data_IF_474891789264
#
_entry.id   IF_474891789264
#
_cell.length_a   1.000
_cell.length_b   1.000
_cell.length_c   1.000
_cell.angle_alpha   90.00
_cell.angle_beta   90.00
_cell.angle_gamma   90.00
#
_symmetry.space_group_name_H-M   'P 1'
#
loop_
_entity.id
_entity.type
_entity.pdbx_description
1 polymer ?
#
# COMPACT_ATOMS: atom_id res chain seq x y z
N UNK A 1 -7.43 -30.33 -0.53
CA UNK A 1 -7.09 -30.14 -1.74
C UNK A 1 -6.19 -28.47 -1.69
N UNK A 2 -5.52 -28.83 -0.87
CA UNK A 2 -4.09 -27.65 -0.39
C UNK A 2 -2.89 -28.78 -1.09
N UNK A 3 -3.00 -29.96 -0.84
CA UNK A 3 -2.34 -31.06 -1.25
C UNK A 3 -2.15 -31.33 -2.71
N UNK A 4 -3.20 -31.33 -3.48
CA UNK A 4 -3.45 -31.54 -4.75
C UNK A 4 -2.89 -29.88 -5.49
N UNK A 5 -2.60 -28.88 -5.25
CA UNK A 5 -2.23 -27.90 -5.70
C UNK A 5 -0.79 -28.01 -5.44
N UNK A 6 -0.32 -28.13 -4.55
CA UNK A 6 0.98 -28.28 -4.21
C UNK A 6 1.79 -29.44 -5.46
N UNK A 7 1.33 -30.67 -5.74
CA UNK A 7 1.30 -31.04 -6.53
C UNK A 7 1.82 -31.13 -8.38
N UNK A 8 0.30 -29.93 -8.37
CA UNK A 8 0.53 -29.07 -9.81
C UNK A 8 1.61 -28.17 -9.73
N UNK A 9 2.21 -27.79 -8.90
CA UNK A 9 3.10 -26.88 -8.60
C UNK A 9 4.83 -27.09 -9.69
N UNK A 10 4.69 -28.42 -10.10
CA UNK A 10 5.99 -28.73 -9.99
C UNK A 10 6.63 -28.26 -11.73
N UNK A 11 6.01 -27.79 -12.66
CA UNK A 11 6.71 -27.48 -13.90
C UNK A 11 6.65 -26.15 -14.45
N UNK A 12 5.31 -25.42 -14.54
CA UNK A 12 5.36 -24.10 -14.53
C UNK A 12 5.65 -22.97 -13.70
N UNK A 13 5.76 -23.34 -12.10
CA UNK A 13 6.10 -22.29 -11.22
C UNK A 13 8.07 -22.32 -11.50
N UNK A 14 8.25 -23.71 -11.47
CA UNK A 14 9.74 -23.89 -11.96
C UNK A 14 10.41 -23.08 -13.11
N UNK A 15 9.46 -23.22 -14.04
CA UNK A 15 9.74 -21.76 -15.56
C UNK A 15 9.25 -20.59 -15.28
N UNK A 16 8.86 -20.41 -14.43
CA UNK A 16 8.52 -19.05 -14.03
C UNK A 16 9.59 -18.56 -13.06
N UNK A 17 9.97 -19.57 -11.59
CA UNK A 17 11.10 -18.94 -11.02
C UNK A 17 12.47 -18.93 -11.84
N UNK A 18 12.63 -19.78 -12.90
CA UNK A 18 13.64 -19.68 -13.95
C UNK A 18 13.46 -18.33 -14.34
N UNK A 19 12.86 -18.04 -15.23
CA UNK A 19 12.68 -17.04 -15.64
C UNK A 19 12.81 -15.97 -15.27
N UNK A 20 12.03 -15.79 -14.43
CA UNK A 20 12.30 -14.36 -13.45
C UNK A 20 13.27 -13.65 -12.49
N UNK A 21 14.48 -15.22 -12.50
CA UNK A 21 15.36 -15.25 -11.88
C UNK A 21 16.84 -15.62 -12.73
N UNK A 22 16.85 -16.43 -13.06
CA UNK A 22 18.00 -17.21 -13.52
C UNK A 22 18.38 -16.47 -15.15
N UNK A 23 17.28 -16.58 -15.49
CA UNK A 23 17.03 -16.01 -17.04
C UNK A 23 17.28 -14.44 -17.25
N UNK A 24 16.62 -13.67 -15.96
CA UNK A 24 16.55 -12.02 -15.89
C UNK A 24 17.50 -11.50 -16.41
N UNK A 25 18.48 -10.22 -17.04
CA UNK A 25 19.79 -9.95 -17.20
C UNK A 25 19.61 -8.79 -15.86
N UNK A 26 18.97 -8.33 -15.58
CA UNK A 26 18.34 -7.12 -15.25
C UNK A 26 18.83 -7.48 -13.36
N UNK A 27 18.74 -9.05 -12.92
CA UNK A 27 18.43 -9.51 -11.74
C UNK A 27 20.28 -10.02 -11.54
N UNK A 28 20.73 -10.81 -12.65
CA UNK A 28 21.89 -10.86 -12.95
C UNK A 28 23.22 -10.11 -12.24
N UNK A 29 22.86 -9.10 -12.45
CA UNK A 29 23.92 -7.93 -12.35
C UNK A 29 24.81 -7.22 -13.42
N UNK A 30 24.58 -8.28 -14.88
CA UNK A 30 25.03 -7.80 -15.88
C UNK A 30 24.74 -6.23 -16.52
N UNK A 31 23.82 -5.39 -16.11
CA UNK A 31 23.25 -4.74 -16.67
C UNK A 31 22.98 -3.22 -15.84
N UNK A 32 23.15 -2.18 -15.63
CA UNK A 32 23.19 -0.61 -14.60
C UNK A 32 21.65 -1.10 -14.16
N UNK A 33 21.76 -0.46 -13.19
CA UNK A 33 20.41 -0.38 -11.67
C UNK A 33 19.17 0.72 -12.64
N UNK A 34 20.05 1.28 -14.03
CA UNK A 34 18.82 1.83 -14.81
C UNK A 34 18.61 1.67 -15.62
N UNK A 35 18.64 0.17 -16.04
CA UNK A 35 18.52 -0.63 -16.99
C UNK A 35 16.96 -1.67 -16.55
N UNK A 36 16.94 -1.74 -15.48
CA UNK A 36 15.47 -2.22 -14.95
C UNK A 36 14.63 -1.35 -15.05
N UNK A 37 14.66 0.21 -15.05
CA UNK A 37 13.57 0.98 -15.25
C UNK A 37 12.92 0.90 -16.93
N UNK A 38 14.02 0.39 -17.78
CA UNK A 38 13.04 0.15 -18.74
C UNK A 38 12.86 -1.11 -19.62
N UNK A 39 13.33 -1.82 -18.72
CA UNK A 39 12.62 -3.04 -18.82
C UNK A 39 11.33 -3.86 -18.04
N UNK A 40 10.51 -4.82 -18.54
CA UNK A 40 9.63 -5.45 -17.58
C UNK A 40 9.96 -6.51 -16.49
N UNK A 41 9.38 -7.25 -16.04
CA UNK A 41 9.40 -7.82 -14.60
C UNK A 41 10.09 -9.04 -15.08
N UNK A 42 10.56 -9.18 -15.91
CA UNK A 42 11.16 -10.65 -16.87
C UNK A 42 12.39 -10.08 -17.40
N UNK A 43 12.77 -8.77 -17.63
CA UNK A 43 13.95 -8.59 -18.35
C UNK A 43 13.90 -8.20 -19.95
N UNK A 44 12.68 -7.76 -20.09
CA UNK A 44 12.59 -8.00 -21.70
C UNK A 44 12.44 -6.14 -21.69
N UNK A 45 12.82 -5.99 -22.54
CA UNK A 45 12.60 -4.13 -22.81
C UNK A 45 11.18 -3.69 -23.11
N UNK A 46 10.57 -2.96 -22.46
CA UNK A 46 9.42 -2.40 -22.28
C UNK A 46 8.57 -2.10 -23.95
N UNK A 47 9.47 -1.85 -24.67
CA UNK A 47 9.19 -1.34 -26.09
C UNK A 47 8.77 -2.37 -27.36
N UNK A 48 9.62 -4.03 -26.19
CA UNK A 48 9.30 -4.78 -27.73
C UNK A 48 7.97 -5.67 -27.23
N UNK A 49 7.59 -5.85 -28.83
CA UNK A 49 6.26 -7.37 -28.73
C UNK A 49 6.21 -7.88 -27.80
N UNK A 50 7.44 -8.57 -27.76
CA UNK A 50 7.42 -9.69 -26.81
C UNK A 50 7.15 -9.44 -25.19
N UNK A 51 7.26 -8.36 -25.07
CA UNK A 51 6.75 -7.69 -23.53
C UNK A 51 5.83 -7.92 -22.69
N UNK A 52 5.35 -8.74 -21.68
CA UNK A 52 4.75 -8.67 -21.41
C UNK A 52 3.70 -7.41 -20.37
N UNK A 53 4.49 -6.47 -20.43
CA UNK A 53 4.18 -5.30 -20.19
C UNK A 53 4.35 -4.55 -18.35
N UNK A 54 4.51 -5.95 -17.77
CA UNK A 54 4.17 -6.09 -16.14
C UNK A 54 5.72 -5.45 -15.96
N UNK A 55 5.27 -3.56 -15.48
CA UNK A 55 6.12 -2.86 -14.55
C UNK A 55 6.87 -2.90 -13.88
N UNK A 56 7.85 -3.92 -12.64
CA UNK A 56 7.88 -4.09 -11.26
C UNK A 56 9.60 -3.76 -11.03
N UNK A 57 10.36 -2.37 -11.38
CA UNK A 57 11.24 -2.63 -10.86
C UNK A 57 11.72 -2.41 -9.21
N UNK A 58 11.05 -2.12 -8.75
CA UNK A 58 11.18 -2.31 -7.11
C UNK A 58 11.31 -3.96 -6.92
N UNK A 59 10.72 -4.70 -7.08
CA UNK A 59 10.72 -6.31 -7.16
C UNK A 59 11.99 -6.75 -8.01
N UNK A 60 12.55 -6.22 -9.05
CA UNK A 60 14.05 -6.93 -9.65
C UNK A 60 14.25 -5.96 -8.96
N UNK A 61 14.93 -4.90 -8.44
CA UNK A 61 15.87 -4.51 -7.39
C UNK A 61 16.00 -5.35 -6.47
N UNK A 62 14.66 -5.72 -5.64
CA UNK A 62 14.73 -6.42 -4.70
C UNK A 62 15.26 -7.99 -4.93
N UNK A 63 15.37 -8.86 -5.92
CA UNK A 63 15.33 -10.04 -6.87
C UNK A 63 17.60 -9.66 -6.76
N UNK A 64 18.03 -8.38 -7.57
CA UNK A 64 18.79 -8.13 -7.50
C UNK A 64 19.41 -7.81 -6.25
N UNK A 65 19.09 -7.10 -5.64
CA UNK A 65 19.94 -6.99 -4.17
C UNK A 65 20.11 -8.68 -3.45
N UNK A 66 19.19 -9.12 -3.52
CA UNK A 66 19.60 -10.81 -3.02
C UNK A 66 20.20 -11.34 -4.00
N UNK A 67 20.34 -11.41 -4.95
CA UNK A 67 21.40 -12.12 -5.64
C UNK A 67 22.67 -11.85 -5.74
N UNK A 68 23.18 -10.11 -5.56
CA UNK A 68 24.33 -9.82 -4.70
C UNK A 68 24.91 -10.13 -3.42
N UNK A 69 23.97 -10.88 -2.81
CA UNK A 69 23.91 -10.90 -1.16
C UNK A 69 24.25 -12.36 -1.37
N UNK A 70 23.71 -13.65 -1.68
CA UNK A 70 23.71 -14.78 -1.44
C UNK A 70 23.84 -15.82 -3.01
N UNK A 71 23.42 -15.23 -3.62
CA UNK A 71 23.68 -15.38 -5.27
C UNK A 71 22.16 -16.04 -5.04
N UNK A 72 22.33 -17.40 -6.36
CA UNK A 72 20.88 -17.97 -6.40
C UNK A 72 20.59 -19.14 -5.62
N UNK A 73 21.21 -19.06 -4.20
CA UNK A 73 20.86 -19.89 -3.03
C UNK A 73 19.33 -19.62 -2.88
N UNK A 74 18.26 -21.01 -2.71
CA UNK A 74 17.09 -20.65 -2.54
C UNK A 74 16.89 -19.92 -1.19
N UNK A 75 17.25 -20.69 -0.13
CA UNK A 75 17.10 -20.37 1.13
C UNK A 75 16.95 -18.83 1.02
N UNK A 76 17.98 -18.01 1.04
CA UNK A 76 17.88 -16.70 0.82
C UNK A 76 16.60 -16.17 0.47
N UNK A 77 16.08 -16.74 -0.60
CA UNK A 77 15.01 -15.66 -2.19
C UNK A 77 13.71 -16.13 -0.39
N UNK A 78 13.54 -17.47 -0.12
CA UNK A 78 12.15 -18.04 0.47
C UNK A 78 12.82 -17.25 2.12
N UNK A 79 13.63 -17.05 2.66
CA UNK A 79 13.40 -16.12 3.88
C UNK A 79 13.25 -14.97 3.85
N UNK A 80 13.40 -14.05 3.14
CA UNK A 80 13.04 -12.70 2.49
C UNK A 80 11.77 -12.45 2.00
N UNK A 81 10.76 -13.86 1.44
CA UNK A 81 9.19 -13.93 1.83
C UNK A 81 9.17 -13.83 2.59
N UNK A 82 9.23 -14.95 3.77
CA UNK A 82 8.68 -15.58 5.31
C UNK A 82 8.92 -13.99 5.48
N UNK A 83 10.10 -12.98 5.86
CA UNK A 83 10.06 -11.70 6.39
C UNK A 83 9.28 -10.89 6.53
N UNK A 84 9.08 -10.95 4.78
CA UNK A 84 7.89 -9.71 4.28
C UNK A 84 6.59 -10.59 4.50
N UNK A 85 6.16 -11.10 4.47
CA UNK A 85 5.18 -11.90 4.65
C UNK A 85 4.48 -12.03 6.46
N UNK A 86 5.94 -11.70 7.22
CA UNK A 86 5.41 -11.84 8.58
C UNK A 86 5.21 -10.18 8.84
N UNK A 87 6.17 -9.51 8.08
CA UNK A 87 5.71 -7.96 8.09
C UNK A 87 4.10 -7.70 7.95
N UNK A 88 3.95 -8.41 6.67
CA UNK A 88 2.64 -8.09 6.39
C UNK A 88 1.29 -8.46 7.15
N UNK A 89 1.52 -9.60 7.59
CA UNK A 89 0.66 -9.78 9.11
C UNK A 89 0.59 -8.96 10.30
N UNK A 90 1.82 -8.56 10.34
CA UNK A 90 2.26 -7.41 11.71
C UNK A 90 1.43 -6.26 11.12
N UNK A 91 1.47 -5.61 9.88
CA UNK A 91 0.49 -4.35 9.77
C UNK A 91 -1.14 -4.58 9.32
N UNK A 92 -0.99 -6.06 9.03
CA UNK A 92 -2.75 -6.19 9.14
C UNK A 92 -3.60 -5.80 10.04
N UNK A 93 -2.43 -6.45 11.25
CA UNK A 93 -2.64 -6.51 12.92
C UNK A 93 -3.08 -5.59 13.45
N UNK A 94 -2.03 -4.42 12.73
CA UNK A 94 -2.37 -2.82 13.55
C UNK A 94 -3.24 -2.16 12.36
N UNK A 95 -3.61 -2.46 11.36
CA UNK A 95 -4.74 -2.28 10.76
C UNK A 95 -6.53 -2.46 11.06
N UNK A 96 -6.14 -3.71 11.52
CA UNK A 96 -7.43 -3.95 12.24
C UNK A 96 -7.88 -3.92 13.44
N UNK A 97 -6.64 -3.21 14.70
CA UNK A 97 -6.77 -2.42 15.61
C UNK A 97 -7.59 -1.09 15.45
N UNK A 98 -7.20 -0.48 14.16
CA UNK A 98 -8.13 1.06 13.81
C UNK A 98 -9.02 0.72 13.15
N UNK A 99 -9.36 -0.41 12.62
CA UNK A 99 -10.84 0.00 11.78
C UNK A 99 -11.84 -1.60 12.71
N UNK A 100 -11.26 -2.30 13.48
CA UNK A 100 -12.36 -3.02 13.92
C UNK A 100 -12.70 -2.86 15.46
N UNK A 101 -14.09 -2.50 15.59
CA UNK A 101 -14.42 -2.22 17.14
C UNK A 101 -14.76 -3.87 17.94
N UNK A 102 -14.24 -4.98 17.06
CA UNK A 102 -13.82 -6.12 18.23
C UNK A 102 -12.38 -6.09 18.44
N UNK A 103 -12.92 -5.92 20.01
CA UNK A 103 -11.53 -5.99 21.20
C UNK A 103 -10.41 -7.07 20.99
N UNK A 104 -9.52 -7.95 21.77
CA UNK A 104 -8.15 -7.85 21.24
C UNK A 104 -8.24 -9.16 20.50
N UNK A 105 -9.70 -10.44 20.73
CA UNK A 105 -9.91 -11.30 20.21
C UNK A 105 -9.87 -11.22 18.61
N UNK A 106 -10.92 -9.87 18.23
CA UNK A 106 -11.34 -9.57 16.67
C UNK A 106 -9.69 -9.63 16.10
N UNK A 107 -9.04 -8.95 16.76
CA UNK A 107 -7.79 -8.23 15.94
C UNK A 107 -6.69 -9.70 15.87
N UNK A 108 -6.55 -10.43 16.81
CA UNK A 108 -5.89 -11.62 16.71
C UNK A 108 -6.66 -12.47 15.80
N UNK A 109 -7.81 -12.80 15.56
CA UNK A 109 -8.51 -13.66 14.40
C UNK A 109 -8.17 -12.97 12.94
N UNK A 110 -8.51 -11.89 13.04
CA UNK A 110 -8.02 -11.00 11.56
C UNK A 110 -6.08 -11.38 11.37
N UNK A 111 -5.44 -11.35 12.33
CA UNK A 111 -3.92 -11.22 12.10
C UNK A 111 -3.76 -12.94 12.05
N UNK A 112 -4.65 -13.61 12.78
CA UNK A 112 -4.38 -15.61 12.87
C UNK A 112 -4.95 -16.17 10.96
N UNK A 113 -6.23 -15.41 10.63
CA UNK A 113 -6.49 -15.32 9.38
C UNK A 113 -6.14 -14.88 8.18
N UNK A 114 -5.19 -14.25 8.16
CA UNK A 114 -3.97 -13.50 6.98
C UNK A 114 -3.36 -14.31 6.74
N UNK A 115 -2.47 -14.98 8.27
CA UNK A 115 -0.90 -15.92 8.24
C UNK A 115 -1.60 -17.05 7.88
N UNK A 116 -2.36 -17.73 8.36
CA UNK A 116 -3.16 -19.21 7.94
C UNK A 116 -3.55 -19.48 6.24
N UNK A 117 -3.97 -17.88 5.51
CA UNK A 117 -4.84 -18.06 4.65
C UNK A 117 -4.05 -18.70 3.49
N UNK A 118 -4.51 -19.73 2.47
CA UNK A 118 -3.40 -20.75 1.40
C UNK A 118 -3.22 -19.85 0.92
N UNK A 119 -4.03 -18.38 0.29
CA UNK A 119 -3.30 -17.57 -0.47
C UNK A 119 -2.30 -17.32 -0.58
N UNK A 120 -2.21 -16.95 0.52
CA UNK A 120 -0.46 -16.60 0.66
C UNK A 120 0.52 -17.25 0.86
N UNK A 121 0.33 -18.83 1.07
CA UNK A 121 1.11 -19.78 0.98
C UNK A 121 1.81 -19.73 -0.15
N UNK A 122 1.64 -19.93 -1.23
CA UNK A 122 1.32 -19.75 -2.70
C UNK A 122 2.41 -18.39 -3.04
N UNK A 123 2.15 -17.36 -2.45
CA UNK A 123 2.78 -15.97 -2.75
C UNK A 123 4.27 -16.12 -1.73
N UNK A 124 4.08 -16.97 -0.61
CA UNK A 124 5.74 -17.05 -0.20
C UNK A 124 6.48 -18.20 -0.48
N UNK A 125 5.48 -19.43 -0.62
CA UNK A 125 6.24 -20.54 -1.30
C UNK A 125 7.21 -20.16 -2.73
N UNK A 126 6.01 -18.85 -3.55
CA UNK A 126 6.76 -19.30 -4.59
C UNK A 126 7.46 -17.43 -4.77
N UNK A 127 8.97 -18.15 -5.10
CA UNK A 127 10.00 -16.56 -5.14
C UNK A 127 9.44 -15.44 -6.01
N UNK A 128 8.48 -15.60 -6.63
CA UNK A 128 8.31 -14.70 -7.59
C UNK A 128 7.13 -13.80 -7.43
N UNK A 129 6.40 -14.11 -6.00
CA UNK A 129 5.60 -13.79 -4.99
C UNK A 129 6.07 -12.83 -4.48
N UNK A 130 7.27 -12.53 -4.29
CA UNK A 130 7.72 -11.46 -3.68
C UNK A 130 7.31 -9.98 -3.74
N UNK A 131 6.75 -9.72 -5.17
CA UNK A 131 6.07 -8.19 -5.91
C UNK A 131 4.71 -8.19 -4.94
N UNK A 132 4.13 -9.00 -4.91
CA UNK A 132 2.91 -9.18 -4.18
C UNK A 132 2.93 -9.26 -2.73
N UNK A 133 3.72 -9.65 -2.16
CA UNK A 133 3.86 -9.36 -0.56
C UNK A 133 4.66 -7.75 -0.68
N UNK A 134 5.64 -7.51 -1.32
CA UNK A 134 6.20 -5.97 -1.26
C UNK A 134 4.97 -4.60 -1.43
N UNK A 135 4.19 -5.10 -2.49
CA UNK A 135 3.34 -4.29 -2.62
C UNK A 135 2.14 -4.45 -1.96
N UNK A 136 1.35 -5.60 -0.76
CA UNK A 136 0.99 -5.68 -0.05
C UNK A 136 1.23 -4.67 1.05
N UNK A 137 2.76 -4.68 1.43
CA UNK A 137 3.31 -4.11 2.80
C UNK A 137 3.06 -2.81 2.63
N UNK A 138 3.88 -2.08 1.01
CA UNK A 138 3.42 -0.82 0.65
C UNK A 138 2.23 0.00 1.13
N UNK A 139 1.04 -1.08 0.52
CA UNK A 139 -0.67 -0.68 0.38
C UNK A 139 -0.83 -0.76 1.59
N UNK A 140 -0.66 -1.54 3.08
CA UNK A 140 -1.13 -1.47 3.85
C UNK A 140 -0.36 0.04 4.75
N UNK A 141 1.01 0.41 4.37
CA UNK A 141 1.22 1.15 4.71
C UNK A 141 0.92 2.64 4.38
N UNK A 142 0.55 2.38 2.98
CA UNK A 142 -0.33 3.84 2.26
C UNK A 142 -1.58 3.51 3.24
N UNK A 143 -2.24 3.25 3.49
CA UNK A 143 -3.50 3.10 4.22
C UNK A 143 -3.39 3.55 5.82
N UNK A 144 -2.68 2.66 6.35
CA UNK A 144 -2.19 3.80 8.38
C UNK A 144 -1.50 4.92 7.65
N UNK A 145 -1.28 5.54 6.93
CA UNK A 145 -0.27 6.86 7.06
C UNK A 145 -1.51 7.39 6.70
N UNK A 146 -2.85 7.35 5.90
CA UNK A 146 -3.56 8.02 5.12
C UNK A 146 -4.84 8.07 6.53
N UNK A 147 -5.01 6.83 7.43
CA UNK A 147 -5.63 6.52 8.54
C UNK A 147 -5.18 7.99 9.52
N UNK A 148 -3.67 8.30 9.47
CA UNK A 148 -3.13 9.01 10.46
C UNK A 148 -3.53 10.39 10.07
N UNK A 149 -3.23 10.72 8.25
CA UNK A 149 -3.63 11.92 7.98
C UNK A 149 -4.81 12.76 8.40
N UNK A 150 -6.24 11.73 8.32
CA UNK A 150 -7.44 11.98 8.53
C UNK A 150 -7.65 12.14 10.10
N UNK A 151 -6.93 11.12 11.24
CA UNK A 151 -6.93 11.99 12.47
C UNK A 151 -6.13 13.50 12.49
N UNK A 152 -5.07 13.56 12.47
CA UNK A 152 -4.54 15.05 12.61
C UNK A 152 -5.31 16.25 11.63
N UNK A 153 -5.83 16.18 10.72
CA UNK A 153 -6.74 16.92 10.05
C UNK A 153 -7.31 17.28 10.51
N UNK A 154 -8.39 15.97 11.45
CA UNK A 154 -9.57 16.62 12.90
C UNK A 154 -9.54 17.25 13.73
N UNK A 155 -8.09 17.31 14.05
CA UNK A 155 -7.54 18.11 14.96
C UNK A 155 -6.54 19.50 14.80
N UNK A 156 -6.70 20.27 13.29
CA UNK A 156 -5.67 20.97 12.70
C UNK A 156 -4.13 20.51 12.66
N UNK A 157 -3.67 19.46 13.17
CA UNK A 157 -2.48 19.62 13.11
C UNK A 157 -1.61 19.94 11.71
N UNK A 158 -0.47 20.54 11.40
CA UNK A 158 0.40 20.60 10.42
C UNK A 158 0.79 19.23 9.91
N UNK A 159 1.09 17.92 10.65
CA UNK A 159 1.46 16.70 10.68
C UNK A 159 0.75 16.41 9.93
N UNK A 160 -0.57 16.74 9.21
CA UNK A 160 -1.30 15.99 8.33
C UNK A 160 -0.50 16.21 7.03
N UNK A 161 -0.03 17.62 6.60
CA UNK A 161 0.41 17.23 5.32
C UNK A 161 1.37 16.26 4.72
N UNK A 162 2.10 16.05 6.07
CA UNK A 162 3.34 15.16 5.96
C UNK A 162 2.27 13.46 5.75
N UNK A 163 2.13 13.21 6.52
CA UNK A 163 1.17 11.94 6.31
C UNK A 163 0.53 11.84 5.42
N UNK A 164 -0.14 12.56 4.45
CA UNK A 164 -0.25 12.58 3.35
C UNK A 164 0.93 12.52 1.82
N UNK A 165 1.57 13.49 1.97
CA UNK A 165 2.81 13.02 1.05
C UNK A 165 3.28 11.35 1.41
N UNK A 166 3.29 11.12 2.98
CA UNK A 166 3.53 9.67 2.86
C UNK A 166 2.46 8.43 2.22
N UNK A 167 1.58 8.98 2.46
CA UNK A 167 0.56 7.96 1.77
C UNK A 167 1.08 7.89 0.22
N UNK A 168 0.99 9.60 -0.60
CA UNK A 168 1.22 9.22 -2.32
C UNK A 168 2.45 8.58 -2.21
N UNK A 169 3.93 8.85 -1.69
CA UNK A 169 4.55 8.19 -1.93
C UNK A 169 5.01 6.49 -1.55
N UNK A 170 4.51 6.08 -0.25
CA UNK A 170 4.00 4.57 -0.70
C UNK A 170 2.90 4.30 -1.25
N UNK A 171 1.79 4.69 -1.89
CA UNK A 171 1.06 4.17 -2.77
C UNK A 171 2.17 4.10 -3.93
N UNK A 172 2.75 5.10 -4.52
CA UNK A 172 3.62 5.34 -5.93
C UNK A 172 4.66 3.94 -5.86
N UNK A 173 5.20 3.99 -4.28
CA UNK A 173 6.25 2.62 -4.11
C UNK A 173 5.08 1.26 -4.20
N UNK A 174 4.02 0.92 -4.14
CA UNK A 174 3.35 0.15 -4.02
C UNK A 174 2.88 0.08 -5.87
N UNK A 175 2.44 0.86 -6.34
CA UNK A 175 2.54 0.98 -7.80
C UNK A 175 3.73 0.17 -8.43
N UNK A 176 5.40 0.86 -8.22
CA UNK A 176 6.38 0.07 -8.91
C UNK A 176 6.63 -1.43 -8.30
N UNK A 177 5.87 -1.97 -7.58
CA UNK A 177 5.42 -3.26 -7.39
C UNK A 177 4.40 -3.72 -7.91
N UNK A 178 3.76 -3.29 -7.45
CA UNK A 178 2.19 -4.55 -8.91
C UNK A 178 1.44 -3.27 -8.87
N UNK A 179 0.92 -3.32 -10.24
CA UNK A 179 -0.19 -2.47 -10.94
C UNK A 179 -1.47 -2.37 -10.23
N UNK A 180 -1.89 -3.57 -9.78
CA UNK A 180 -3.16 -3.56 -8.83
C UNK A 180 -3.36 -2.86 -7.67
N UNK A 181 -2.16 -2.62 -7.27
CA UNK A 181 -1.69 -1.88 -6.12
C UNK A 181 -2.25 0.14 -6.21
N UNK A 182 -2.62 0.68 -7.32
CA UNK A 182 -3.66 1.48 -7.90
C UNK A 182 -4.80 1.15 -7.15
N UNK A 183 -5.64 0.43 -6.60
CA UNK A 183 -6.56 0.29 -5.66
C UNK A 183 -6.53 0.96 -4.53
N UNK A 184 -4.88 1.18 -3.32
CA UNK A 184 -4.65 1.68 -2.69
C UNK A 184 -5.28 3.38 -2.31
N UNK A 185 -5.32 4.12 -3.39
CA UNK A 185 -5.77 5.32 -3.42
C UNK A 185 -7.58 5.57 -3.56
N UNK A 186 -8.12 4.29 -4.19
CA UNK A 186 -9.63 4.42 -4.24
C UNK A 186 -9.78 3.63 -2.85
N UNK A 187 -9.06 2.78 -2.08
CA UNK A 187 -9.62 2.60 -0.69
C UNK A 187 -9.45 4.02 0.33
N UNK A 188 -8.19 4.42 -0.01
CA UNK A 188 -8.17 5.65 1.03
C UNK A 188 -9.16 6.93 0.68
N UNK A 189 -9.30 7.34 -0.32
CA UNK A 189 -11.16 8.00 -0.92
C UNK A 189 -12.26 7.37 -0.23
N UNK A 190 -12.54 6.25 -0.31
CA UNK A 190 -13.69 5.48 0.45
C UNK A 190 -13.74 5.48 2.01
N UNK A 191 -12.36 5.28 2.26
CA UNK A 191 -12.11 5.59 3.62
C UNK A 191 -12.08 7.29 4.32
N UNK A 192 -12.17 8.30 3.77
CA UNK A 192 -12.65 9.45 3.68
C UNK A 192 -14.09 9.80 3.56
N UNK A 193 -14.20 9.67 2.60
CA UNK A 193 -15.98 9.42 2.01
C UNK A 193 -16.30 8.97 3.52
N UNK A 194 -16.54 7.71 3.97
CA UNK A 194 -17.13 7.30 4.96
C UNK A 194 -17.05 8.21 6.44
N UNK A 195 -15.23 8.49 6.92
CA UNK A 195 -15.27 9.28 7.98
C UNK A 195 -15.85 10.82 7.72
N UNK A 196 -15.57 11.50 6.75
CA UNK A 196 -16.53 13.18 6.52
C UNK A 196 -17.96 12.48 6.82
N UNK A 197 -18.60 11.65 5.93
CA UNK A 197 -20.04 11.43 6.37
C UNK A 197 -20.30 11.58 8.11
N UNK A 198 -19.67 10.69 8.64
CA UNK A 198 -19.72 10.19 10.09
C UNK A 198 -19.55 11.56 10.88
N UNK A 199 -18.21 12.24 10.81
CA UNK A 199 -18.04 13.35 11.32
C UNK A 199 -18.95 14.61 11.23
N UNK A 200 -19.69 15.01 9.80
CA UNK A 200 -20.94 15.62 9.72
C UNK A 200 -22.01 15.29 10.05
N UNK A 201 -22.31 13.64 10.39
CA UNK A 201 -23.22 13.49 11.02
C UNK A 201 -23.41 13.92 12.32
N UNK A 202 -22.06 13.71 13.14
CA UNK A 202 -22.06 13.63 14.87
C UNK A 202 -22.38 15.11 14.59
N UNK A 203 -21.62 16.24 14.03
CA UNK A 203 -21.37 17.32 14.02
C UNK A 203 -23.04 18.37 13.52
N UNK A 204 -23.83 17.22 12.93
CA UNK A 204 -25.10 17.28 13.15
C UNK A 204 -26.09 17.45 14.28
N UNK A 205 -25.37 16.16 14.51
CA UNK A 205 -26.14 15.61 16.07
C UNK A 205 -25.92 16.44 17.09
N UNK A 206 -24.52 17.31 17.11
CA UNK A 206 -24.68 18.71 18.14
C UNK A 206 -25.41 19.81 17.52
N UNK A 207 -25.06 20.36 16.47
CA UNK A 207 -25.91 21.35 15.90
C UNK A 207 -27.26 21.09 16.19
N UNK A 208 -28.39 20.37 16.17
CA UNK A 208 -29.54 19.93 16.59
C UNK A 208 -30.35 20.63 17.50
N UNK A 209 -29.25 21.13 18.27
CA UNK A 209 -29.13 22.60 19.30
C UNK A 209 -29.18 23.82 19.18
N UNK A 210 -28.80 24.05 17.93
CA UNK A 210 -28.23 25.66 17.02
C UNK A 210 -29.22 26.35 15.54
N UNK A 211 -30.18 26.61 15.44
CA UNK A 211 -30.70 26.82 14.53
C UNK A 211 -29.34 28.08 13.24
N UNK A 212 -28.87 27.44 12.56
CA UNK A 212 -27.86 27.87 11.50
C UNK A 212 -27.20 27.04 10.54
N UNK A 213 -28.03 27.04 9.76
CA UNK A 213 -27.46 25.28 8.69
C UNK A 213 -27.26 26.40 7.20
N UNK A 214 -27.27 27.60 6.77
CA UNK A 214 -27.17 28.16 6.08
C UNK A 214 -25.72 28.64 5.88
N UNK A 215 -24.47 28.46 7.24
CA UNK A 215 -23.44 29.36 7.52
C UNK A 215 -22.60 27.64 6.71
N UNK A 216 -23.11 26.62 7.32
CA UNK A 216 -22.42 25.00 7.21
C UNK A 216 -22.37 25.19 5.77
N UNK A 217 -23.16 25.36 4.72
CA UNK A 217 -23.04 24.74 3.56
C UNK A 217 -22.25 26.02 2.04
N UNK A 218 -22.11 27.06 2.68
CA UNK A 218 -21.47 28.19 2.42
C UNK A 218 -19.68 27.96 2.91
N UNK A 219 -19.53 27.74 4.08
CA UNK A 219 -18.07 26.82 4.48
C UNK A 219 -17.78 25.40 3.68
N UNK A 220 -18.58 24.47 3.53
CA UNK A 220 -18.50 23.01 2.63
C UNK A 220 -17.54 24.20 0.93
N UNK A 221 -18.32 24.75 0.90
CA UNK A 221 -18.36 25.31 -0.83
C UNK A 221 -16.81 26.19 -0.45
N UNK A 222 -17.04 26.94 0.73
CA UNK A 222 -15.52 27.77 0.67
C UNK A 222 -14.13 27.03 0.62
N UNK A 223 -14.00 25.81 1.54
CA UNK A 223 -13.34 25.07 1.73
C UNK A 223 -13.00 24.80 0.34
N UNK A 224 -13.82 24.02 -0.29
CA UNK A 224 -13.29 23.30 -1.53
C UNK A 224 -12.90 24.41 -2.81
N UNK A 225 -13.73 25.20 -2.94
CA UNK A 225 -13.47 26.26 -3.99
C UNK A 225 -12.16 27.43 -3.61
N UNK A 226 -12.31 27.28 -2.55
CA UNK A 226 -11.01 29.08 -2.06
C UNK A 226 -10.19 29.18 -2.35
N UNK A 227 -9.07 30.13 -3.30
CA UNK A 227 -8.19 30.57 -3.62
C UNK A 227 -7.37 30.99 -2.44
N UNK A 228 -6.12 30.26 -1.63
CA UNK A 228 -5.55 30.67 -0.37
C UNK A 228 -5.20 31.84 -0.46
N UNK A 229 -5.69 33.06 0.48
CA UNK A 229 -4.65 34.05 -0.09
C UNK A 229 -5.53 35.16 0.91
N UNK A 230 -4.73 35.78 2.53
CA UNK A 230 -4.09 35.85 3.03
C UNK A 230 -5.14 37.36 3.66
N UNK A 231 -5.71 37.45 4.70
CA UNK A 231 -6.24 38.38 5.16
C UNK A 231 -5.77 38.35 6.96
N UNK A 232 -4.89 39.02 7.50
CA UNK A 232 -4.76 39.92 8.84
C UNK A 232 -6.10 40.25 8.65
N UNK A 233 -6.76 40.32 10.31
CA UNK A 233 -7.12 41.54 10.43
C UNK A 233 -7.00 41.62 12.06
N UNK A 234 -7.07 42.81 12.91
CA UNK A 234 -6.73 43.50 13.45
C UNK A 234 -7.77 43.56 14.73
N UNK A 235 -7.48 43.23 15.92
CA UNK A 235 -8.98 44.03 17.12
C UNK A 235 -9.05 45.16 17.17
N UNK A 236 -10.56 45.33 16.96
CA UNK A 236 -11.25 46.56 17.26
C UNK A 236 -11.81 46.82 18.59
N UNK A 237 -10.82 47.20 19.25
CA UNK A 237 -11.60 47.75 20.76
C UNK A 237 -12.77 48.31 20.66
N UNK A 238 -13.78 48.11 21.57
CA UNK A 238 -14.80 49.00 21.95
C UNK A 238 -15.14 48.97 23.33
N UNK A 239 -14.49 49.99 23.93
CA UNK A 239 -15.04 50.70 24.93
C UNK A 239 -14.49 51.97 25.38
#
# INVERSE_FOLDING_TARGET
>A
MALWFIARSNSSSKMVRRRAILGNPDVLGTGSWSQMLHNDFWGTPLVDSGSHGSYRPLCVASFKLNYLLDGFKPFGYHLVNVLLHSLATGLVVKLARHLLPAGRSGVAIAGLLFAAHPIHTEAVAGVVGRADLTGCIFYLLALLAYIRHVRWRQWGDRRQWLALAATVLLAAAALLCKETAVTALVVCAIYDIIKGYAGSRDKLGLNAHCPGNIHLILNMLYLYLGPRSVFTVPPSSFH
#
